data_IF_802425436111
#
_entry.id   IF_802425436111
#
_cell.length_a   1.000
_cell.length_b   1.000
_cell.length_c   1.000
_cell.angle_alpha   90.00
_cell.angle_beta   90.00
_cell.angle_gamma   90.00
#
_symmetry.space_group_name_H-M   'P 1'
#
loop_
_entity.id
_entity.type
_entity.pdbx_description
1 polymer ?
#
# COMPACT_ATOMS: atom_id res chain seq x y z
N UNK A 1 13.06 -18.94 -5.45
CA UNK A 1 12.26 -17.74 -5.95
C UNK A 1 13.49 -16.32 -6.07
N UNK A 2 13.42 -15.72 -6.86
CA UNK A 2 14.30 -14.41 -7.16
C UNK A 2 13.05 -13.60 -6.23
N UNK A 3 13.65 -12.72 -4.99
CA UNK A 3 13.07 -11.68 -4.79
C UNK A 3 14.10 -9.88 -4.97
N UNK A 4 13.34 -9.02 -4.93
CA UNK A 4 13.51 -7.63 -5.07
C UNK A 4 12.90 -6.72 -4.45
N UNK A 5 14.27 -6.64 -3.07
CA UNK A 5 13.31 -5.58 -1.71
C UNK A 5 13.95 -4.24 -2.18
N UNK A 6 12.67 -3.98 -2.47
CA UNK A 6 12.43 -2.28 -2.82
C UNK A 6 12.32 -1.17 -1.77
N UNK A 7 13.20 -0.59 -1.50
CA UNK A 7 12.97 0.31 0.07
C UNK A 7 12.79 1.83 -0.57
N UNK A 8 11.72 2.38 0.18
CA UNK A 8 11.06 3.74 0.04
C UNK A 8 11.54 4.43 1.47
N UNK A 9 12.64 5.06 1.24
CA UNK A 9 12.76 5.67 2.74
C UNK A 9 12.19 7.27 2.71
N UNK A 10 10.70 7.38 2.78
CA UNK A 10 10.05 8.69 2.48
C UNK A 10 8.65 8.13 3.51
N UNK A 11 9.21 9.12 4.28
CA UNK A 11 7.11 9.90 5.24
C UNK A 11 6.78 11.17 4.39
N UNK A 12 5.79 10.82 3.53
CA UNK A 12 5.33 11.72 2.50
C UNK A 12 6.47 12.79 1.83
N UNK A 13 6.95 13.91 2.45
CA UNK A 13 8.03 15.07 2.05
C UNK A 13 9.08 14.23 2.80
N UNK A 14 8.89 13.75 3.82
CA UNK A 14 10.64 14.10 4.73
C UNK A 14 11.38 12.83 4.59
N UNK A 15 12.37 12.73 3.50
CA UNK A 15 13.20 11.42 3.70
C UNK A 15 13.99 11.33 4.83
N UNK A 16 13.81 10.07 5.16
CA UNK A 16 14.83 9.18 6.11
C UNK A 16 14.31 9.80 7.96
N UNK A 17 12.59 10.03 7.76
CA UNK A 17 12.26 10.88 9.16
C UNK A 17 11.34 9.75 9.41
N UNK A 18 10.85 9.97 10.75
CA UNK A 18 9.57 9.28 10.78
C UNK A 18 9.65 7.80 10.24
N UNK A 19 8.29 7.35 9.75
CA UNK A 19 7.94 6.32 9.02
C UNK A 19 8.47 5.97 7.98
N UNK A 20 9.45 6.85 7.22
CA UNK A 20 10.54 6.34 6.31
C UNK A 20 11.55 6.04 7.02
N UNK A 21 12.07 5.89 8.06
CA UNK A 21 12.87 4.94 8.90
C UNK A 21 12.65 3.66 8.79
N UNK A 22 11.28 3.03 8.42
CA UNK A 22 10.82 1.88 8.80
C UNK A 22 11.63 0.78 7.96
N UNK A 23 11.61 0.99 6.64
CA UNK A 23 12.46 0.61 5.80
C UNK A 23 14.06 0.32 5.89
N UNK A 24 14.84 0.81 6.39
CA UNK A 24 16.37 0.61 7.02
C UNK A 24 16.65 -0.23 8.42
N UNK A 25 15.38 -0.08 9.02
CA UNK A 25 15.09 -1.21 10.41
C UNK A 25 14.57 -2.13 9.62
N UNK A 26 13.76 -2.47 9.21
CA UNK A 26 13.59 -3.55 8.40
C UNK A 26 15.05 -4.23 7.84
N UNK A 27 15.73 -3.57 6.75
CA UNK A 27 17.16 -3.55 6.46
C UNK A 27 17.98 -4.07 7.26
N UNK A 28 18.14 -3.07 8.22
CA UNK A 28 19.28 -3.24 9.61
C UNK A 28 19.02 -4.70 10.22
N UNK A 29 17.95 -5.46 10.53
CA UNK A 29 17.33 -6.06 11.56
C UNK A 29 17.72 -7.82 10.47
N UNK A 30 18.28 -7.81 9.48
CA UNK A 30 18.42 -8.82 8.86
C UNK A 30 17.50 -9.77 7.74
N UNK A 31 16.35 -8.42 7.79
CA UNK A 31 15.45 -8.75 6.37
C UNK A 31 16.36 -9.68 5.55
N UNK A 32 17.61 -8.88 4.75
CA UNK A 32 18.11 -9.71 3.74
C UNK A 32 18.58 -11.44 3.96
N UNK A 33 19.35 -11.22 5.08
CA UNK A 33 19.51 -12.25 5.53
C UNK A 33 18.91 -13.43 5.96
N UNK A 34 17.56 -13.05 6.08
CA UNK A 34 16.46 -13.79 6.48
C UNK A 34 16.45 -14.77 5.16
N UNK A 35 15.91 -13.92 4.33
CA UNK A 35 14.77 -14.40 3.11
C UNK A 35 16.07 -15.14 2.24
N UNK A 36 17.63 -14.95 2.54
CA UNK A 36 18.38 -15.39 1.64
C UNK A 36 18.50 -16.88 2.20
N UNK A 37 18.17 -17.40 3.78
CA UNK A 37 18.40 -18.57 4.81
C UNK A 37 17.28 -18.98 4.27
N UNK A 38 16.26 -18.30 3.64
CA UNK A 38 14.95 -19.63 3.11
C UNK A 38 15.11 -19.80 1.45
N UNK A 39 16.38 -19.53 1.07
CA UNK A 39 16.71 -20.01 0.01
C UNK A 39 16.09 -18.89 -1.04
N UNK A 40 15.74 -17.80 -1.11
CA UNK A 40 15.78 -16.78 -2.07
C UNK A 40 16.68 -15.99 -2.61
N UNK A 41 16.86 -15.83 -4.19
CA UNK A 41 18.18 -14.90 -4.38
C UNK A 41 17.26 -13.37 -4.13
N UNK A 42 18.14 -12.61 -3.45
CA UNK A 42 17.50 -11.41 -2.84
C UNK A 42 18.48 -10.34 -3.96
N UNK A 43 17.96 -9.13 -4.39
CA UNK A 43 18.83 -8.12 -4.96
C UNK A 43 17.70 -7.18 -3.97
N UNK A 44 18.62 -5.87 -3.57
CA UNK A 44 18.02 -4.44 -3.46
C UNK A 44 18.23 -3.44 -3.47
N UNK A 45 16.95 -2.63 -4.16
CA UNK A 45 16.95 -1.16 -4.80
C UNK A 45 16.51 0.30 -3.40
N UNK A 46 17.13 1.03 -3.68
CA UNK A 46 16.56 2.40 -2.83
C UNK A 46 15.68 3.13 -4.13
N UNK A 47 14.71 3.69 -3.67
CA UNK A 47 14.09 4.55 -4.09
C UNK A 47 14.14 5.86 -3.92
N UNK A 48 14.90 6.82 -4.32
CA UNK A 48 15.23 8.42 -4.57
C UNK A 48 14.53 8.76 -4.96
N UNK A 49 13.77 9.53 -4.12
CA UNK A 49 12.72 11.10 -5.43
C UNK A 49 13.64 11.90 -5.21
N UNK A 50 13.49 12.51 -6.56
CA UNK A 50 14.38 13.81 -7.10
C UNK A 50 12.71 14.64 -7.12
N UNK A 51 11.92 15.70 -6.06
CA UNK A 51 10.79 16.39 -6.52
C UNK A 51 11.39 17.47 -7.41
N UNK A 52 10.37 18.08 -7.87
CA UNK A 52 10.72 19.64 -8.73
C UNK A 52 10.52 20.45 -7.45
N UNK A 53 10.27 19.99 -6.77
CA UNK A 53 10.16 21.36 -5.63
C UNK A 53 9.87 20.26 -3.90
N UNK A 54 9.88 20.87 -2.59
CA UNK A 54 10.02 20.23 -1.57
C UNK A 54 8.51 19.94 -1.18
N UNK A 55 7.24 19.51 -1.60
CA UNK A 55 6.23 20.11 -1.06
C UNK A 55 5.79 18.62 -0.84
N UNK A 56 4.76 17.95 0.27
CA UNK A 56 4.18 16.50 0.14
C UNK A 56 3.80 15.78 -0.97
N UNK A 57 2.40 17.02 -1.92
CA UNK A 57 2.28 15.97 -2.81
C UNK A 57 2.92 15.61 -3.69
N UNK A 58 3.85 16.47 -4.19
CA UNK A 58 5.11 16.30 -5.19
C UNK A 58 6.32 15.37 -4.89
N UNK A 59 6.54 15.33 -3.53
CA UNK A 59 7.66 14.37 -3.34
C UNK A 59 7.04 13.18 -3.05
N UNK A 60 5.36 12.73 -2.88
CA UNK A 60 4.83 11.76 -2.77
C UNK A 60 4.30 11.11 -4.25
N UNK A 61 4.31 11.88 -5.09
CA UNK A 61 3.92 11.37 -6.59
C UNK A 61 5.47 11.07 -7.05
N UNK A 62 6.56 12.27 -6.79
CA UNK A 62 7.41 11.47 -6.78
C UNK A 62 8.07 10.19 -6.82
N UNK A 63 7.49 9.91 -5.41
CA UNK A 63 8.03 8.36 -4.51
C UNK A 63 7.13 7.48 -4.99
N UNK A 64 5.89 7.78 -5.76
CA UNK A 64 5.05 6.69 -6.22
C UNK A 64 5.94 6.41 -7.98
N UNK A 65 5.95 7.36 -8.95
CA UNK A 65 6.76 7.06 -9.87
C UNK A 65 8.21 6.41 -9.88
N UNK A 66 8.71 6.93 -8.84
CA UNK A 66 10.47 5.94 -8.58
C UNK A 66 10.03 4.35 -7.70
N UNK A 67 8.92 3.97 -7.23
CA UNK A 67 8.21 2.78 -7.11
C UNK A 67 8.10 1.99 -7.88
N UNK A 68 7.07 2.22 -8.97
CA UNK A 68 6.89 2.15 -9.80
C UNK A 68 6.97 1.30 -10.96
N UNK A 69 8.70 2.16 -11.29
CA UNK A 69 9.96 1.80 -12.52
C UNK A 69 10.65 0.83 -11.52
N UNK A 70 10.61 0.84 -10.25
CA UNK A 70 11.84 -0.26 -9.66
C UNK A 70 10.81 -1.32 -9.43
N UNK A 71 9.57 -1.70 -9.58
CA UNK A 71 8.59 -2.91 -9.10
C UNK A 71 8.70 -3.51 -10.89
N UNK A 72 8.48 -2.43 -11.86
CA UNK A 72 8.66 -2.68 -13.18
C UNK A 72 9.48 -3.29 -13.79
N UNK A 73 11.01 -2.94 -13.44
CA UNK A 73 12.23 -3.68 -13.11
C UNK A 73 12.36 -4.96 -12.79
N UNK A 74 12.02 -5.18 -11.59
CA UNK A 74 12.06 -5.84 -10.91
C UNK A 74 10.66 -7.36 -11.36
N UNK A 75 9.97 -6.89 -11.92
CA UNK A 75 9.17 -7.87 -12.67
C UNK A 75 9.73 -8.33 -13.65
N UNK A 76 9.95 -7.59 -14.57
CA UNK A 76 11.16 -8.27 -15.83
C UNK A 76 11.70 -8.74 -16.14
N UNK A 77 12.80 -8.40 -14.48
CA UNK A 77 13.77 -9.45 -14.28
C UNK A 77 12.89 -10.67 -13.56
N UNK A 78 11.82 -11.28 -13.72
CA UNK A 78 11.20 -12.18 -13.07
C UNK A 78 11.28 -12.73 -11.25
N UNK A 79 11.72 -11.20 -10.75
CA UNK A 79 11.93 -11.32 -9.19
C UNK A 79 10.07 -11.05 -8.84
N UNK A 80 10.13 -11.40 -7.79
CA UNK A 80 9.05 -10.80 -6.91
C UNK A 80 9.26 -9.20 -5.81
N UNK A 81 8.45 -8.47 -6.07
CA UNK A 81 8.87 -7.19 -5.47
C UNK A 81 8.58 -7.39 -4.08
N UNK A 82 8.94 -7.04 -3.13
CA UNK A 82 9.09 -6.88 -2.28
C UNK A 82 8.98 -5.54 -1.80
N UNK A 83 8.02 -4.60 -1.27
CA UNK A 83 8.26 -2.82 -1.33
C UNK A 83 8.32 -2.81 0.12
N UNK A 84 9.68 -2.10 0.78
CA UNK A 84 8.92 -1.57 2.22
C UNK A 84 9.17 -0.17 2.12
N UNK A 85 7.98 0.14 2.40
CA UNK A 85 7.49 2.00 2.79
C UNK A 85 7.37 2.46 3.89
N UNK A 86 7.55 4.02 4.07
CA UNK A 86 7.05 4.90 5.39
C UNK A 86 5.89 4.97 5.19
N UNK A 87 4.83 4.85 4.10
CA UNK A 87 3.41 5.26 3.62
C UNK A 87 3.12 4.63 2.85
N UNK A 88 1.45 4.01 2.77
CA UNK A 88 0.32 3.57 2.34
C UNK A 88 0.25 4.26 0.77
N UNK A 89 0.68 5.23 0.67
CA UNK A 89 0.00 5.50 -0.93
C UNK A 89 1.37 4.74 -1.81
N UNK A 90 2.56 4.34 -1.47
CA UNK A 90 3.75 4.24 -2.00
C UNK A 90 3.03 2.42 -2.99
N UNK A 91 1.77 2.21 -2.61
CA UNK A 91 0.86 1.16 -2.86
C UNK A 91 0.68 1.06 -4.44
N UNK A 92 0.03 2.50 -4.87
CA UNK A 92 -0.19 3.11 -5.81
C UNK A 92 1.10 2.80 -6.95
N UNK A 93 1.78 3.31 -6.44
CA UNK A 93 3.42 2.87 -7.81
C UNK A 93 3.57 1.66 -7.76
N UNK A 94 3.36 0.60 -6.40
CA UNK A 94 4.09 -0.81 -6.37
C UNK A 94 3.11 -1.12 -7.53
N UNK A 95 1.77 -1.27 -7.47
CA UNK A 95 0.08 -1.91 -8.16
C UNK A 95 0.68 -1.23 -9.68
N UNK A 96 0.75 -0.12 -9.97
CA UNK A 96 1.04 0.46 -11.60
C UNK A 96 2.19 -0.12 -12.39
N UNK A 97 3.16 -0.49 -11.06
CA UNK A 97 4.83 -1.20 -11.81
C UNK A 97 4.61 -2.66 -11.33
N UNK A 98 3.37 -3.02 -11.40
CA UNK A 98 2.96 -4.68 -11.77
C UNK A 98 3.09 -5.41 -13.61
N UNK A 99 2.65 -3.90 -14.00
CA UNK A 99 1.83 -4.03 -15.60
C UNK A 99 0.41 -4.05 -15.98
N UNK A 100 0.36 -4.20 -17.45
CA UNK A 100 -1.07 -4.51 -17.67
C UNK A 100 -1.37 -6.15 -17.39
N UNK A 101 -1.53 -6.46 -16.05
CA UNK A 101 -2.61 -7.05 -15.50
C UNK A 101 -3.72 -6.62 -14.58
N UNK A 102 -4.75 -7.80 -14.59
CA UNK A 102 -5.53 -7.72 -14.28
C UNK A 102 -5.42 -7.97 -12.45
N UNK A 103 -5.21 -7.01 -11.89
CA UNK A 103 -4.49 -6.97 -10.47
C UNK A 103 -5.86 -6.98 -9.68
N UNK A 104 -5.71 -7.55 -8.27
CA UNK A 104 -6.46 -6.89 -6.79
C UNK A 104 -5.92 -6.79 -6.02
N UNK A 105 -5.98 -5.91 -4.78
CA UNK A 105 -5.52 -5.76 -4.08
C UNK A 105 -6.32 -6.21 -2.55
N UNK A 106 -5.26 -6.42 -1.88
CA UNK A 106 -5.62 -7.14 -0.04
C UNK A 106 -5.15 -6.12 0.62
N UNK A 107 -6.16 -5.37 1.26
CA UNK A 107 -5.62 -4.16 2.52
C UNK A 107 -5.54 -3.98 3.29
N UNK A 108 -4.29 -4.27 4.10
CA UNK A 108 -4.69 -4.54 5.88
C UNK A 108 -4.14 -3.55 6.42
N UNK A 109 -4.84 -2.69 6.77
CA UNK A 109 -4.94 -1.33 7.49
C UNK A 109 -5.86 -1.15 8.90
N UNK A 110 -5.77 -0.51 9.68
CA UNK A 110 -6.49 -0.05 10.70
C UNK A 110 -7.46 1.24 10.07
N UNK A 111 -7.09 1.62 8.63
CA UNK A 111 -7.76 2.71 8.45
C UNK A 111 -8.35 2.34 6.93
N UNK A 112 -8.64 3.00 6.15
CA UNK A 112 -9.64 2.99 5.15
C UNK A 112 -8.39 3.60 3.77
N UNK A 113 -7.95 4.62 4.19
CA UNK A 113 -7.02 5.48 3.18
C UNK A 113 -7.58 6.00 2.03
N UNK A 114 -8.95 5.90 2.46
CA UNK A 114 -9.82 6.20 0.82
C UNK A 114 -10.62 7.78 1.16
N UNK A 115 -9.92 8.55 2.44
CA UNK A 115 -10.32 10.11 1.77
C UNK A 115 -9.47 10.94 0.52
N UNK A 116 -10.16 11.61 0.92
CA UNK A 116 -9.79 12.36 -0.74
C UNK A 116 -9.77 14.47 -0.14
N UNK A 117 -9.24 15.20 -1.41
CA UNK A 117 -8.73 16.67 -0.64
C UNK A 117 -10.03 16.92 0.39
N UNK A 118 -11.16 16.54 -0.57
CA UNK A 118 -12.70 16.97 -0.12
C UNK A 118 -13.25 16.14 0.86
N UNK A 119 -12.48 15.51 1.91
CA UNK A 119 -13.30 14.91 3.06
C UNK A 119 -11.83 14.08 3.45
N UNK A 120 -11.56 14.41 3.85
CA UNK A 120 -10.00 14.56 4.56
C UNK A 120 -9.93 15.80 5.77
N UNK A 121 -10.08 15.80 6.68
CA UNK A 121 -10.04 16.81 8.00
C UNK A 121 -8.22 17.03 7.88
N UNK A 122 -7.27 16.90 7.59
CA UNK A 122 -6.09 16.90 7.87
C UNK A 122 -5.67 17.33 6.95
N UNK A 123 -5.93 17.01 5.23
CA UNK A 123 -4.96 17.10 4.30
C UNK A 123 -3.77 15.61 3.65
N UNK A 124 -3.83 14.82 5.04
CA UNK A 124 -2.39 14.46 5.04
C UNK A 124 -2.55 13.20 3.80
N UNK A 125 -2.00 13.40 2.97
CA UNK A 125 -1.88 12.75 1.70
C UNK A 125 -1.70 11.05 1.66
N UNK A 126 -1.11 10.64 2.95
CA UNK A 126 -0.80 8.74 3.19
C UNK A 126 -2.32 8.51 3.17
N UNK A 127 -2.95 9.08 4.13
CA UNK A 127 -4.76 8.81 4.29
C UNK A 127 -5.33 8.51 3.07
N UNK A 128 -5.04 8.73 2.24
CA UNK A 128 -5.83 8.87 0.31
C UNK A 128 -5.07 7.86 -0.51
N UNK A 129 -4.23 6.52 0.24
CA UNK A 129 -3.76 6.00 -1.01
C UNK A 129 -4.36 4.86 -1.10
N UNK A 130 -6.01 4.15 -1.05
CA UNK A 130 -6.83 3.26 -1.56
C UNK A 130 -7.58 4.39 -2.50
N UNK A 131 -8.14 5.41 -2.52
CA UNK A 131 -8.73 6.95 -3.03
C UNK A 131 -7.96 6.82 -4.13
N UNK A 132 -6.60 7.20 -4.09
CA UNK A 132 -5.82 7.42 -5.52
C UNK A 132 -5.80 6.30 -6.12
N UNK A 133 -5.67 5.37 -5.50
CA UNK A 133 -5.71 3.79 -6.28
C UNK A 133 -6.81 3.21 -6.90
N UNK A 134 -7.92 3.68 -6.48
CA UNK A 134 -9.11 3.33 -6.86
C UNK A 134 -9.36 4.90 -7.95
N UNK A 135 -8.50 5.81 -8.29
CA UNK A 135 -8.88 7.04 -8.91
C UNK A 135 -10.12 8.12 -8.90
N UNK A 136 -10.20 8.20 -7.26
CA UNK A 136 -11.34 9.08 -6.87
C UNK A 136 -10.21 10.34 -6.51
N UNK A 137 -9.40 10.73 -6.61
CA UNK A 137 -8.42 11.87 -6.61
C UNK A 137 -7.27 11.89 -7.19
N UNK A 138 -6.86 13.39 -7.22
CA UNK A 138 -5.36 13.31 -7.49
C UNK A 138 -5.49 12.78 -9.07
N UNK A 139 -6.37 12.67 -9.98
CA UNK A 139 -6.24 11.75 -11.26
C UNK A 139 -5.25 12.44 -12.14
N UNK A 140 -4.91 13.71 -12.45
CA UNK A 140 -3.80 14.19 -12.96
C UNK A 140 -2.18 13.73 -13.06
N UNK A 141 -2.11 13.70 -11.21
CA UNK A 141 -0.90 13.38 -10.95
C UNK A 141 -0.40 11.64 -10.98
N UNK A 142 -1.62 11.21 -10.70
CA UNK A 142 -1.85 9.55 -10.74
C UNK A 142 -1.36 9.36 -11.74
N UNK A 143 -2.34 9.78 -13.39
CA UNK A 143 -1.38 9.44 -14.24
C UNK A 143 0.16 10.28 -15.03
N UNK A 144 0.32 10.47 -14.38
CA UNK A 144 1.95 10.39 -14.09
C UNK A 144 3.12 9.46 -13.73
N UNK A 145 2.08 8.71 -12.93
CA UNK A 145 2.96 7.39 -13.05
C UNK A 145 2.82 6.37 -13.81
N UNK A 146 3.74 5.59 -14.13
CA UNK A 146 4.11 4.84 -15.29
C UNK A 146 3.52 3.54 -15.01
N UNK A 147 2.61 3.35 -15.82
CA UNK A 147 1.38 1.95 -15.68
C UNK A 147 0.27 2.37 -14.83
N UNK A 148 -0.49 3.51 -14.38
CA UNK A 148 -1.39 4.08 -13.67
C UNK A 148 -2.22 3.42 -14.64
N UNK A 149 -3.30 2.83 -13.70
CA UNK A 149 -4.93 2.28 -14.18
C UNK A 149 -5.53 2.70 -13.05
N UNK A 150 -6.54 3.62 -13.19
CA UNK A 150 -7.70 3.37 -11.64
C UNK A 150 -8.33 1.76 -11.96
N UNK A 151 -8.45 1.08 -10.11
CA UNK A 151 -8.29 -0.20 -9.74
C UNK A 151 -10.08 0.29 -9.58
N UNK A 152 -10.55 -0.61 -10.49
CA UNK A 152 -12.15 -1.50 -9.72
C UNK A 152 -12.27 -1.55 -8.76
N UNK A 153 -13.25 -1.08 -8.04
CA UNK A 153 -13.47 -0.99 -5.81
C UNK A 153 -13.75 -2.74 -5.84
N UNK A 154 -14.69 -3.48 -7.02
CA UNK A 154 -14.75 -4.65 -6.98
C UNK A 154 -13.27 -5.90 -6.55
N UNK A 155 -12.36 -5.25 -7.27
CA UNK A 155 -10.76 -5.94 -6.83
C UNK A 155 -10.22 -5.42 -5.67
N UNK A 156 -11.07 -4.50 -5.16
CA UNK A 156 -10.40 -4.75 -3.37
C UNK A 156 -10.93 -5.02 -2.31
N UNK A 157 -10.20 -5.78 -1.72
CA UNK A 157 -10.20 -6.22 -0.43
C UNK A 157 -9.79 -5.35 0.82
N UNK A 158 -10.88 -4.32 1.60
CA UNK A 158 -10.17 -3.94 2.60
C UNK A 158 -10.35 -4.51 4.29
N UNK A 159 -9.34 -4.92 4.72
CA UNK A 159 -9.25 -5.36 6.30
C UNK A 159 -8.86 -5.16 7.30
N UNK A 160 -9.25 -5.00 8.39
CA UNK A 160 -8.78 -5.17 9.58
C UNK A 160 -9.27 -3.64 9.92
N UNK A 161 -9.98 -2.64 9.29
CA UNK A 161 -10.59 -1.10 9.26
C UNK A 161 -11.19 -0.81 10.58
N UNK A 162 -10.92 -0.06 11.38
CA UNK A 162 -11.41 0.29 12.16
C UNK A 162 -11.87 1.41 12.53
N UNK A 163 -10.87 2.73 12.36
CA UNK A 163 -11.02 3.92 12.47
C UNK A 163 -11.11 4.43 11.00
N UNK A 164 -12.19 5.36 10.62
CA UNK A 164 -12.95 6.19 9.47
C UNK A 164 -13.02 7.15 10.17
N UNK A 165 -12.70 8.40 9.54
CA UNK A 165 -13.42 9.22 9.11
C UNK A 165 -15.15 9.73 8.40
N UNK A 166 -16.21 10.44 8.81
CA UNK A 166 -17.12 9.89 8.79
C UNK A 166 -17.57 9.92 7.27
N UNK A 167 -17.07 10.99 6.81
CA UNK A 167 -17.14 11.19 5.13
C UNK A 167 -16.70 9.96 4.35
N UNK A 168 -15.34 9.33 5.07
CA UNK A 168 -14.79 8.37 4.46
C UNK A 168 -15.63 7.11 4.56
N UNK A 169 -16.00 6.95 5.57
CA UNK A 169 -17.25 6.11 5.99
C UNK A 169 -18.32 5.93 5.01
N UNK A 170 -19.10 7.30 4.93
CA UNK A 170 -19.64 7.15 3.86
C UNK A 170 -19.53 6.51 2.72
N UNK A 171 -18.63 6.55 2.52
CA UNK A 171 -18.05 6.52 0.84
C UNK A 171 -17.48 5.29 0.24
N UNK A 172 -16.88 5.02 1.25
CA UNK A 172 -16.70 3.27 1.30
C UNK A 172 -17.65 2.43 1.28
N UNK A 173 -18.77 2.82 2.32
CA UNK A 173 -19.94 2.26 2.61
C UNK A 173 -21.22 2.42 1.11
N UNK A 174 -20.50 2.98 0.12
CA UNK A 174 -20.96 3.72 -0.88
C UNK A 174 -20.40 2.88 -2.47
N UNK A 175 -19.30 2.38 -1.97
CA UNK A 175 -18.38 1.47 -3.16
C UNK A 175 -18.51 0.17 -3.35
N UNK A 176 -17.88 -0.30 -4.16
CA UNK A 176 -18.06 -2.10 -4.38
C UNK A 176 -17.18 -2.64 -3.73
N UNK A 177 -16.12 -1.40 -2.94
CA UNK A 177 -15.00 -2.76 -2.00
C UNK A 177 -15.45 -3.51 -1.13
N UNK A 178 -15.20 -5.01 -1.05
CA UNK A 178 -15.18 -5.39 0.03
C UNK A 178 -14.28 -5.25 1.59
N UNK A 179 -15.25 -4.60 2.30
CA UNK A 179 -14.88 -3.96 3.43
C UNK A 179 -15.01 -5.44 4.66
N UNK A 180 -13.38 -5.53 5.25
CA UNK A 180 -14.07 -6.92 6.17
C UNK A 180 -13.59 -5.80 7.29
N UNK A 181 -14.04 -5.86 8.19
CA UNK A 181 -13.45 -4.42 9.51
C UNK A 181 -13.22 -5.49 10.68
N UNK A 182 -12.06 -5.01 11.54
CA UNK A 182 -11.77 -5.42 12.65
C UNK A 182 -12.39 -6.60 12.88
N UNK A 183 -13.83 -5.88 13.70
CA UNK A 183 -14.58 -6.57 14.68
C UNK A 183 -14.98 -8.11 13.64
N UNK A 184 -15.32 -8.07 12.27
CA UNK A 184 -15.68 -8.60 11.23
C UNK A 184 -14.60 -10.00 11.54
N UNK A 185 -13.49 -9.73 11.25
CA UNK A 185 -11.84 -10.34 11.04
C UNK A 185 -11.80 -11.44 12.02
N UNK A 186 -12.22 -10.21 13.57
CA UNK A 186 -11.76 -11.18 14.94
C UNK A 186 -12.79 -12.25 15.44
N UNK A 187 -14.17 -11.78 14.92
CA UNK A 187 -15.23 -12.82 15.14
C UNK A 187 -15.15 -14.32 14.58
N UNK A 188 -15.76 -15.19 15.49
CA UNK A 188 -16.07 -16.57 15.52
C UNK A 188 -15.58 -17.31 13.50
N UNK A 189 -16.12 -16.60 12.70
CA UNK A 189 -16.13 -17.30 10.93
C UNK A 189 -15.73 -15.92 10.79
N UNK A 190 -14.60 -15.31 11.28
CA UNK A 190 -13.27 -14.03 10.43
C UNK A 190 -12.73 -15.03 9.32
N UNK A 191 -11.99 -16.14 9.41
CA UNK A 191 -11.12 -16.55 8.90
C UNK A 191 -11.83 -17.19 7.23
N UNK A 192 -13.26 -17.84 7.49
CA UNK A 192 -13.70 -17.98 6.21
C UNK A 192 -14.23 -16.82 5.76
N UNK A 193 -14.70 -15.50 6.17
CA UNK A 193 -15.34 -14.62 5.22
C UNK A 193 -14.52 -14.07 4.55
N UNK A 194 -12.47 -14.00 5.08
CA UNK A 194 -11.47 -13.71 4.58
C UNK A 194 -11.40 -14.63 3.24
N UNK A 195 -11.85 -15.90 3.54
CA UNK A 195 -11.61 -17.26 2.82
C UNK A 195 -12.33 -17.11 1.05
N UNK A 196 -14.02 -16.37 1.62
CA UNK A 196 -14.86 -16.25 0.74
C UNK A 196 -15.07 -15.04 -0.19
N UNK A 197 -14.24 -14.10 0.60
CA UNK A 197 -13.61 -12.79 -0.08
C UNK A 197 -12.36 -12.97 -0.98
N UNK A 198 -11.68 -13.98 -0.46
CA UNK A 198 -10.82 -14.34 -1.56
C UNK A 198 -10.69 -15.15 -2.98
N UNK A 199 -12.03 -16.18 -2.75
CA UNK A 199 -12.52 -16.83 -3.39
C UNK A 199 -13.05 -16.11 -4.78
N UNK A 200 -13.61 -15.21 -4.54
CA UNK A 200 -14.33 -13.71 -5.08
C UNK A 200 -13.11 -13.76 -6.10
N UNK A 201 -12.29 -12.49 -5.27
CA UNK A 201 -11.49 -11.68 -6.23
C UNK A 201 -10.56 -12.55 -6.76
N UNK A 202 -10.11 -13.98 -6.74
CA UNK A 202 -9.45 -14.22 -7.40
C UNK A 202 -10.12 -14.96 -8.63
N UNK A 203 -11.39 -14.50 -9.07
CA UNK A 203 -12.15 -15.15 -10.47
C UNK A 203 -11.62 -14.25 -11.09
N UNK A 204 -11.85 -12.84 -10.14
CA UNK A 204 -11.71 -11.40 -11.47
C UNK A 204 -10.28 -11.03 -11.87
N UNK A 205 -9.14 -11.59 -11.07
CA UNK A 205 -7.68 -10.87 -10.73
C UNK A 205 -6.41 -11.65 -11.25
N UNK A 206 -5.24 -11.71 -11.83
CA UNK A 206 -4.44 -12.62 -12.73
C UNK A 206 -3.24 -12.41 -11.11
N UNK A 207 -3.26 -11.40 -10.66
CA UNK A 207 -2.73 -11.08 -9.46
C UNK A 207 -3.00 -10.74 -8.04
N UNK A 208 -2.48 -10.42 -6.92
CA UNK A 208 -3.02 -9.68 -6.12
C UNK A 208 -1.67 -9.00 -5.11
N UNK A 209 -1.91 -7.62 -5.46
CA UNK A 209 -1.03 -7.05 -4.73
C UNK A 209 -1.67 -6.84 -2.69
N UNK A 210 -0.34 -7.16 -2.23
CA UNK A 210 -0.78 -7.74 -0.57
C UNK A 210 -0.26 -6.33 0.12
N UNK A 211 -1.03 -5.58 0.39
CA UNK A 211 -0.90 -4.51 1.34
C UNK A 211 -0.83 -4.75 2.65
N UNK A 212 0.05 -4.29 3.43
CA UNK A 212 -0.17 -4.69 5.23
C UNK A 212 0.79 -3.31 5.76
N UNK A 213 -0.03 -2.66 6.14
CA UNK A 213 -0.01 -1.25 7.76
C UNK A 213 0.53 -2.32 8.39
N UNK A 214 1.57 -1.87 9.58
CA UNK A 214 1.56 -2.38 10.53
C UNK A 214 0.52 -1.86 11.54
N UNK A 215 -0.12 -0.91 11.54
CA UNK A 215 -1.40 -0.39 12.73
C UNK A 215 -2.37 -1.31 12.69
N UNK A 216 -2.49 -2.09 11.61
CA UNK A 216 -3.34 -3.06 11.61
C UNK A 216 -3.28 -3.85 12.64
N UNK A 217 -2.45 -4.21 13.19
CA UNK A 217 -2.52 -4.95 14.56
C UNK A 217 -2.62 -3.90 15.73
N UNK A 218 -2.82 -4.85 16.81
CA UNK A 218 -3.39 -3.90 17.86
C UNK A 218 -1.73 -3.24 18.77
N UNK A 219 -2.22 -1.92 19.30
CA UNK A 219 -1.08 -1.27 19.05
C UNK A 219 0.07 -1.74 20.33
N UNK A 220 -0.54 -2.60 21.53
CA UNK A 220 0.01 -3.47 22.49
C UNK A 220 0.80 -4.34 21.79
N UNK A 221 0.61 -4.75 20.20
CA UNK A 221 1.80 -5.79 19.93
C UNK A 221 2.56 -5.21 19.27
N UNK A 222 2.27 -3.95 18.24
CA UNK A 222 3.22 -3.25 17.34
C UNK A 222 2.48 -2.28 17.15
N UNK A 223 3.46 -1.46 18.21
CA UNK A 223 3.20 0.17 18.15
C UNK A 223 3.59 1.03 17.12
N UNK A 224 3.39 1.12 15.69
CA UNK A 224 3.70 1.30 14.38
C UNK A 224 3.58 2.60 14.15
N UNK A 225 3.16 3.58 14.79
CA UNK A 225 3.11 5.10 14.72
C UNK A 225 2.08 5.91 15.74
N UNK A 226 2.03 6.70 15.87
CA UNK A 226 1.65 7.72 16.94
C UNK A 226 -0.06 7.91 16.54
N UNK A 227 -0.47 7.40 15.54
CA UNK A 227 -2.08 7.92 14.92
C UNK A 227 -2.57 6.38 14.98
N UNK A 228 -2.22 5.79 15.97
CA UNK A 228 -2.87 4.36 16.14
C UNK A 228 -3.76 4.86 17.19
N UNK A 229 -5.04 4.00 16.38
CA UNK A 229 -6.91 3.96 17.08
C UNK A 229 -6.36 2.84 18.03
#
# INVERSE_FOLDING_TARGET
MKTHVIASLYDTAHHRKRMGKGPERFLSEGLVQRLEALGQAVATATVDAAPAFPAEVETGFAVMRGVAEAVHAAVAAGAFPLVLAGNCNTSVGTVSGLGPRRIGVVWFDAHADFNTPDTSSTGFLDGMGLAILTGRCWQPLAGTIPGYQPLPDGRVILAGARDLDVLERERLEGSAIACLSDAALNAEHGPERMSAALDVLAQEVEAVHLHIDLDVHDARIAPANHFQP
#
